data_IF_776293391013
#
_entry.id   IF_776293391013
#
_cell.length_a   1.000
_cell.length_b   1.000
_cell.length_c   1.000
_cell.angle_alpha   90.00
_cell.angle_beta   90.00
_cell.angle_gamma   90.00
#
_symmetry.space_group_name_H-M   'P 1'
#
loop_
_entity.id
_entity.type
_entity.pdbx_description
1 polymer ?
#
# COMPACT_ATOMS: atom_id res chain seq x y z
N UNK A 1 3.24 7.63 22.64
CA UNK A 1 2.91 6.57 21.72
C UNK A 1 2.72 6.81 19.96
N UNK A 2 3.54 6.98 19.07
CA UNK A 2 2.77 7.63 18.12
C UNK A 2 2.11 6.02 17.11
N UNK A 3 0.90 6.62 17.32
CA UNK A 3 -0.22 5.71 16.55
C UNK A 3 0.20 4.81 15.13
N UNK A 4 0.90 5.31 14.42
CA UNK A 4 2.25 5.08 13.34
C UNK A 4 2.79 3.77 13.67
N UNK A 5 3.86 4.17 14.67
CA UNK A 5 4.37 2.78 15.39
C UNK A 5 3.65 1.55 15.95
N UNK A 6 3.00 2.13 16.75
CA UNK A 6 1.95 1.08 17.08
C UNK A 6 1.34 0.09 15.58
N UNK A 7 0.67 1.10 14.93
CA UNK A 7 0.22 0.43 13.72
C UNK A 7 1.19 -0.51 12.85
N UNK A 8 2.59 -0.24 13.05
CA UNK A 8 3.71 -0.55 12.00
C UNK A 8 4.24 -1.96 12.70
N UNK A 9 4.46 -2.10 14.15
CA UNK A 9 4.76 -3.03 14.94
C UNK A 9 3.60 -4.31 15.43
N UNK A 10 2.21 -4.16 15.04
CA UNK A 10 1.44 -4.99 15.01
C UNK A 10 1.11 -5.95 14.19
N UNK A 11 1.40 -4.75 12.63
CA UNK A 11 1.31 -5.33 11.07
C UNK A 11 2.45 -6.67 10.96
N UNK A 12 3.27 -6.41 11.45
CA UNK A 12 4.81 -7.09 10.74
C UNK A 12 5.43 -7.79 12.00
N UNK A 13 4.43 -7.94 13.05
CA UNK A 13 4.55 -8.15 14.58
C UNK A 13 6.50 -7.60 14.65
N UNK A 14 7.02 -6.75 14.93
CA UNK A 14 7.84 -6.23 14.82
C UNK A 14 8.13 -5.60 16.60
N UNK A 15 8.93 -5.87 17.60
CA UNK A 15 9.14 -5.30 18.88
C UNK A 15 9.20 -4.13 18.51
N UNK A 16 9.20 -3.21 19.80
CA UNK A 16 8.62 -1.64 19.12
C UNK A 16 10.48 -1.09 19.33
N UNK A 17 11.44 -1.97 19.75
CA UNK A 17 13.09 -0.96 20.27
C UNK A 17 13.34 -1.61 18.69
N UNK A 18 13.24 -2.40 17.67
CA UNK A 18 13.91 -2.72 16.83
C UNK A 18 13.35 -1.57 15.95
N UNK A 19 11.59 -1.12 15.44
CA UNK A 19 11.12 -0.57 15.03
C UNK A 19 11.93 0.82 14.72
N UNK A 20 12.07 1.24 15.99
CA UNK A 20 12.46 2.59 16.09
C UNK A 20 14.08 1.82 15.84
N UNK A 21 14.67 1.53 16.06
CA UNK A 21 16.40 1.01 15.58
C UNK A 21 16.31 0.98 13.92
N UNK A 22 15.20 0.32 13.48
CA UNK A 22 14.66 0.72 12.09
C UNK A 22 14.64 1.55 10.92
N UNK A 23 13.85 2.94 11.85
CA UNK A 23 13.44 4.23 11.78
C UNK A 23 14.16 5.00 11.60
N UNK A 24 15.41 5.37 12.91
CA UNK A 24 16.65 5.99 13.14
C UNK A 24 17.20 5.50 11.82
N UNK A 25 17.50 4.64 11.01
CA UNK A 25 18.60 4.21 9.50
C UNK A 25 17.39 5.00 8.62
N UNK A 26 16.51 5.30 8.59
CA UNK A 26 15.31 6.08 7.38
C UNK A 26 15.36 7.47 7.07
N UNK A 27 15.35 7.98 6.16
CA UNK A 27 14.85 9.20 5.83
C UNK A 27 13.45 9.93 5.98
N UNK A 28 12.60 10.83 6.22
CA UNK A 28 12.03 11.31 6.25
C UNK A 28 11.64 12.07 4.83
N UNK A 29 10.82 11.93 3.86
CA UNK A 29 9.84 12.57 2.96
C UNK A 29 8.48 12.71 3.04
N UNK A 30 8.43 14.03 2.25
CA UNK A 30 7.24 14.55 2.24
C UNK A 30 6.47 14.45 0.86
N UNK A 31 5.06 14.34 0.15
CA UNK A 31 4.76 14.30 -0.71
C UNK A 31 3.28 15.20 -0.70
N UNK A 32 2.96 16.25 -2.21
CA UNK A 32 2.01 16.35 -2.43
C UNK A 32 0.95 15.13 -2.67
N UNK A 33 -0.41 15.47 -2.85
CA UNK A 33 -1.27 14.38 -3.39
C UNK A 33 -0.78 14.81 -5.04
N UNK A 34 -1.21 13.22 -5.61
CA UNK A 34 -0.51 13.78 -7.21
C UNK A 34 0.47 13.02 -7.25
N UNK A 35 1.85 13.43 -6.02
CA UNK A 35 3.67 13.30 -6.54
C UNK A 35 3.59 11.97 -6.72
N UNK A 36 4.19 11.06 -7.69
CA UNK A 36 4.83 9.73 -7.59
C UNK A 36 6.14 9.41 -6.47
N UNK A 37 6.09 7.91 -6.22
CA UNK A 37 7.16 7.76 -5.21
C UNK A 37 7.94 6.94 -6.60
N UNK A 38 7.57 7.01 -7.43
CA UNK A 38 8.13 5.96 -8.83
C UNK A 38 6.57 6.15 -10.29
N UNK A 39 6.94 6.29 -11.33
CA UNK A 39 6.10 5.97 -12.31
C UNK A 39 6.43 4.82 -13.25
N UNK A 40 5.54 4.12 -13.75
CA UNK A 40 5.53 3.16 -14.87
C UNK A 40 6.94 3.53 -15.73
N UNK A 41 7.82 2.04 -16.09
CA UNK A 41 8.89 2.55 -16.69
C UNK A 41 10.32 3.33 -16.16
N UNK A 42 9.96 4.16 -15.09
CA UNK A 42 11.15 4.54 -14.17
C UNK A 42 11.72 3.58 -13.18
N UNK A 43 12.64 3.87 -12.57
CA UNK A 43 13.60 3.19 -11.74
C UNK A 43 12.84 3.71 -10.22
N UNK A 44 13.25 2.63 -9.23
CA UNK A 44 13.34 2.91 -7.39
C UNK A 44 13.56 1.82 -7.00
N UNK A 45 14.52 1.43 -6.29
CA UNK A 45 14.90 0.29 -5.12
C UNK A 45 14.92 0.45 -4.04
N UNK A 46 14.65 1.81 -3.50
CA UNK A 46 14.23 2.11 -2.38
C UNK A 46 12.94 1.32 -1.01
N UNK A 47 12.99 1.47 -0.22
CA UNK A 47 12.40 0.59 0.46
C UNK A 47 11.59 1.91 1.40
N UNK A 48 10.23 1.83 1.37
CA UNK A 48 9.20 3.25 2.52
C UNK A 48 8.40 2.17 3.38
N UNK A 49 8.24 3.17 4.25
CA UNK A 49 6.93 2.75 5.33
C UNK A 49 5.97 4.28 5.11
N UNK A 50 4.76 3.82 5.56
CA UNK A 50 3.97 5.10 5.68
C UNK A 50 3.36 5.61 6.36
N UNK A 51 4.29 6.47 6.95
CA UNK A 51 3.95 7.61 8.37
C UNK A 51 2.83 8.01 8.45
N UNK A 52 2.53 8.80 7.28
CA UNK A 52 1.28 9.45 6.99
C UNK A 52 0.31 9.71 5.43
N UNK A 53 -0.82 9.00 5.47
CA UNK A 53 -1.76 9.23 3.83
C UNK A 53 -2.08 8.07 3.39
N UNK A 54 -2.46 7.98 2.52
CA UNK A 54 -2.71 6.86 1.37
C UNK A 54 -2.04 7.03 -0.15
N UNK A 55 -1.30 6.02 -0.24
CA UNK A 55 -1.02 5.62 -1.64
C UNK A 55 -1.32 4.64 -2.16
N UNK A 56 -1.17 4.79 -3.85
CA UNK A 56 -1.99 3.70 -4.47
C UNK A 56 -0.94 3.04 -5.65
N UNK A 57 -0.81 2.34 -6.27
CA UNK A 57 0.17 1.13 -6.83
C UNK A 57 -1.19 0.89 -7.89
N UNK A 58 -0.39 1.38 -9.50
CA UNK A 58 -1.53 1.27 -10.66
C UNK A 58 -0.42 1.08 -12.10
N UNK A 59 -1.48 0.65 -12.82
CA UNK A 59 -0.85 0.33 -14.34
C UNK A 59 -1.50 0.96 -15.50
N UNK A 60 -1.01 1.28 -16.46
CA UNK A 60 -2.25 1.86 -17.80
C UNK A 60 -2.42 -0.31 -18.69
N UNK A 61 -3.32 -0.62 -18.56
CA UNK A 61 -3.59 -1.27 -19.26
C UNK A 61 -4.58 -0.96 -20.83
N UNK A 62 -3.98 -0.89 -22.12
CA UNK A 62 -4.58 -0.35 -23.01
C UNK A 62 -5.63 0.69 -22.88
N UNK A 63 -4.63 2.05 -22.38
CA UNK A 63 -5.13 3.04 -21.61
C UNK A 63 -6.29 3.03 -20.85
N UNK A 64 -6.75 2.14 -20.12
CA UNK A 64 -7.10 1.71 -19.09
C UNK A 64 -6.15 2.04 -17.58
N UNK A 65 -6.70 2.89 -16.29
CA UNK A 65 -6.06 2.98 -15.62
C UNK A 65 -6.76 1.82 -14.66
N UNK A 66 -5.54 0.83 -14.21
CA UNK A 66 -5.82 -0.19 -12.83
C UNK A 66 -5.35 -0.13 -11.89
N UNK A 67 -5.68 -0.19 -10.33
CA UNK A 67 -5.39 0.03 -9.37
C UNK A 67 -5.04 -1.52 -9.02
N UNK A 68 -3.80 -1.74 -8.18
CA UNK A 68 -3.38 -2.98 -8.05
C UNK A 68 -3.33 -3.22 -6.68
N UNK A 69 -3.15 -2.01 -6.17
CA UNK A 69 -3.27 -1.71 -4.44
C UNK A 69 -3.24 -0.48 -3.89
N UNK A 70 -3.78 -0.36 -2.78
CA UNK A 70 -3.62 1.04 -1.72
C UNK A 70 -3.02 0.29 -0.61
N UNK A 71 -2.39 1.83 -0.03
CA UNK A 71 -1.66 1.41 1.25
C UNK A 71 -1.60 2.61 2.15
N UNK A 72 -1.78 2.47 3.18
CA UNK A 72 -2.24 3.47 4.26
C UNK A 72 -0.90 3.36 5.45
N UNK A 73 -0.83 4.21 6.60
CA UNK A 73 -0.46 4.33 7.59
C UNK A 73 0.04 3.24 8.42
N UNK A 74 1.29 2.83 8.30
CA UNK A 74 1.82 1.46 9.02
C UNK A 74 2.10 0.72 7.91
N UNK A 75 2.39 0.82 6.28
CA UNK A 75 2.58 0.19 5.99
C UNK A 75 3.72 0.14 4.66
N UNK A 76 4.13 -1.25 4.33
CA UNK A 76 5.14 -0.94 3.90
C UNK A 76 5.15 -0.43 2.22
N UNK A 77 5.41 -0.08 1.01
CA UNK A 77 5.49 0.60 -0.07
C UNK A 77 6.66 0.30 -1.11
N UNK A 78 6.79 -0.06 -1.64
CA UNK A 78 8.13 0.05 -3.20
C UNK A 78 7.12 -0.67 -4.17
N UNK A 79 8.55 -0.65 -5.11
CA UNK A 79 8.40 -0.85 -6.44
C UNK A 79 9.24 -2.20 -6.63
N UNK A 80 7.97 -3.71 -6.34
CA UNK A 80 8.62 -5.19 -5.96
C UNK A 80 9.54 -5.25 -7.63
N UNK A 81 9.59 -4.52 -8.91
CA UNK A 81 10.55 -4.84 -9.81
C UNK A 81 12.02 -3.74 -9.66
N UNK A 82 11.59 -2.88 -8.92
CA UNK A 82 12.71 -2.18 -8.51
C UNK A 82 13.14 -2.39 -7.66
N UNK A 83 12.63 -2.78 -6.46
CA UNK A 83 13.41 -3.15 -5.85
C UNK A 83 14.35 -4.78 -5.50
N UNK A 84 13.68 -5.68 -5.90
CA UNK A 84 13.73 -7.00 -6.08
C UNK A 84 15.26 -7.07 -7.48
N UNK A 85 14.28 -6.80 -8.38
CA UNK A 85 15.26 -7.31 -9.92
C UNK A 85 15.96 -6.13 -10.36
N UNK A 86 16.15 -4.86 -9.20
CA UNK A 86 17.17 -3.30 -9.92
C UNK A 86 16.68 -3.33 -11.50
N UNK A 87 15.13 -3.46 -11.85
CA UNK A 87 14.42 -3.03 -13.17
C UNK A 87 13.76 -1.93 -12.93
N UNK A 88 13.12 -2.03 -14.45
CA UNK A 88 12.21 -0.59 -13.93
C UNK A 88 10.95 -0.88 -13.77
N UNK A 89 10.38 -0.15 -13.33
CA UNK A 89 8.26 -0.30 -12.30
C UNK A 89 7.60 -0.68 -13.22
N UNK A 90 7.15 -1.80 -13.21
CA UNK A 90 5.45 -2.18 -13.80
C UNK A 90 4.39 -1.36 -13.58
N UNK A 91 4.63 -0.65 -12.04
CA UNK A 91 3.33 0.02 -11.98
C UNK A 91 3.93 1.36 -11.30
N UNK A 92 3.09 2.52 -11.40
CA UNK A 92 2.97 3.96 -10.97
C UNK A 92 2.86 3.69 -9.12
N UNK A 93 3.46 4.35 -8.98
CA UNK A 93 3.49 4.72 -7.05
C UNK A 93 3.09 5.73 -6.95
N UNK A 94 1.82 6.45 -6.62
CA UNK A 94 1.10 7.38 -6.70
C UNK A 94 0.80 8.47 -5.05
N UNK A 95 0.99 9.13 -4.47
CA UNK A 95 0.24 9.51 -3.38
C UNK A 95 -1.54 10.18 -3.54
N UNK A 96 -2.21 9.37 -2.74
CA UNK A 96 -3.61 9.97 -3.23
C UNK A 96 -4.13 10.95 -2.24
N UNK A 97 -3.21 11.51 -1.29
CA UNK A 97 -3.63 12.86 -0.44
C UNK A 97 -1.94 13.16 0.02
N UNK A 98 -1.65 14.26 0.43
CA UNK A 98 -0.78 14.55 1.08
C UNK A 98 -0.10 13.91 2.36
N UNK A 99 0.96 13.02 1.94
CA UNK A 99 1.58 12.20 2.71
C UNK A 99 3.06 12.24 3.39
N UNK A 100 3.24 11.57 4.51
CA UNK A 100 4.91 11.68 5.04
C UNK A 100 5.18 9.81 4.91
N UNK A 101 6.66 9.71 4.70
CA UNK A 101 7.03 8.33 3.96
C UNK A 101 8.44 8.52 4.88
N UNK A 102 8.64 7.13 5.76
CA UNK A 102 10.14 6.96 6.21
C UNK A 102 10.78 6.39 4.98
N UNK A 103 11.75 6.87 3.99
CA UNK A 103 12.65 5.58 3.26
C UNK A 103 14.09 4.89 3.20
N UNK A 104 14.44 4.09 2.93
CA UNK A 104 15.75 3.45 3.14
C UNK A 104 16.17 2.75 1.93
N UNK A 105 17.75 2.92 1.10
CA UNK A 105 17.89 2.39 0.29
C UNK A 105 17.99 0.64 0.51
N UNK A 106 18.16 0.18 -0.64
CA UNK A 106 17.71 -1.36 -0.84
C UNK A 106 19.61 -2.10 -0.02
N UNK A 107 20.46 -0.95 -0.11
CA UNK A 107 21.71 -1.62 0.12
C UNK A 107 21.92 -1.60 1.72
N UNK A 108 21.07 0.01 2.25
CA UNK A 108 21.37 -0.12 3.92
C UNK A 108 20.77 -0.96 4.48
N UNK A 109 19.47 -1.06 3.61
CA UNK A 109 18.45 -2.21 4.36
C UNK A 109 18.72 -3.50 4.48
N UNK A 110 19.93 -4.19 3.03
CA UNK A 110 20.38 -5.22 3.74
C UNK A 110 21.53 -5.34 4.35
N UNK A 111 22.14 -4.39 4.72
CA UNK A 111 23.48 -4.46 5.88
C UNK A 111 22.60 -4.81 7.06
N UNK A 112 21.30 -4.02 7.59
CA UNK A 112 20.70 -3.68 8.67
C UNK A 112 19.78 -5.24 8.77
N UNK A 113 19.79 -6.18 7.70
CA UNK A 113 19.40 -7.25 7.71
C UNK A 113 20.29 -8.49 8.14
N UNK A 114 21.24 -8.48 7.62
CA UNK A 114 22.88 -8.95 7.83
C UNK A 114 23.33 -8.68 9.35
N UNK A 115 22.71 -7.79 9.67
CA UNK A 115 23.06 -7.40 11.36
C UNK A 115 22.16 -7.92 11.90
N UNK A 116 21.24 -8.44 11.97
CA UNK A 116 20.36 -8.43 12.81
C UNK A 116 18.93 -9.78 12.35
N UNK A 117 19.11 -11.22 12.79
CA UNK A 117 18.55 -11.85 13.01
C UNK A 117 17.10 -11.18 12.46
N UNK A 118 16.55 -11.23 13.55
CA UNK A 118 15.32 -10.01 14.01
C UNK A 118 14.66 -9.31 12.94
N UNK A 119 15.71 -8.34 12.38
CA UNK A 119 14.88 -7.35 11.36
C UNK A 119 15.06 -8.41 9.95
N UNK A 120 16.11 -9.43 9.80
CA UNK A 120 15.51 -10.47 8.58
C UNK A 120 14.72 -10.90 8.90
N UNK A 121 13.97 -11.53 9.68
CA UNK A 121 12.84 -11.86 10.09
C UNK A 121 11.30 -11.36 9.74
N UNK A 122 11.75 -9.41 10.12
CA UNK A 122 10.96 -8.88 9.91
C UNK A 122 10.50 -8.60 8.38
N UNK A 123 11.38 -8.44 7.96
CA UNK A 123 11.18 -8.99 6.10
C UNK A 123 10.67 -9.86 5.29
N UNK A 124 11.16 -10.95 5.97
CA UNK A 124 10.48 -12.13 5.40
C UNK A 124 9.21 -12.16 5.51
N UNK A 125 8.81 -11.54 6.78
CA UNK A 125 7.35 -11.90 7.32
C UNK A 125 6.59 -10.35 6.57
N UNK A 126 7.15 -9.17 6.24
CA UNK A 126 6.72 -8.53 5.15
C UNK A 126 6.42 -8.98 3.92
N UNK A 127 7.49 -9.38 3.33
CA UNK A 127 7.02 -10.32 1.85
C UNK A 127 6.12 -11.25 1.81
N UNK A 128 5.86 -12.32 3.31
CA UNK A 128 4.73 -12.98 3.35
C UNK A 128 3.80 -12.38 3.34
N UNK A 129 3.28 -11.27 4.20
CA UNK A 129 1.98 -10.64 3.82
C UNK A 129 1.63 -9.56 2.93
N UNK A 130 2.66 -9.40 2.02
CA UNK A 130 2.26 -9.12 0.37
C UNK A 130 2.13 -10.33 -0.37
N UNK A 131 2.57 -11.46 -0.47
CA UNK A 131 2.17 -12.29 -0.97
C UNK A 131 0.82 -12.75 -0.45
N UNK A 132 0.33 -13.01 0.78
CA UNK A 132 -1.21 -13.25 1.19
C UNK A 132 -1.76 -11.84 0.69
N UNK A 133 -1.66 -10.39 0.53
CA UNK A 133 -2.12 -9.85 0.17
C UNK A 133 -2.51 -10.18 -1.38
N UNK A 134 -1.37 -10.26 -2.27
CA UNK A 134 -1.05 -10.20 -3.75
C UNK A 134 -2.34 -11.67 -3.88
N UNK A 135 -2.37 -12.84 -3.17
CA UNK A 135 -3.40 -13.74 -3.29
C UNK A 135 -4.88 -13.19 -2.73
N UNK A 136 -5.18 -12.63 -1.98
CA UNK A 136 -6.29 -11.88 -1.65
C UNK A 136 -6.73 -11.20 -2.77
N UNK A 137 -6.43 -10.04 -2.77
CA UNK A 137 -6.65 -9.32 -4.39
C UNK A 137 -6.75 -10.42 -5.61
N UNK A 138 -6.33 -11.55 -6.10
CA UNK A 138 -6.30 -12.43 -6.80
C UNK A 138 -8.28 -13.42 -7.02
N UNK A 139 -7.70 -13.87 -5.99
CA UNK A 139 -9.51 -14.58 -5.60
C UNK A 139 -10.72 -13.31 -5.40
N UNK A 140 -10.23 -12.17 -4.78
CA UNK A 140 -11.22 -11.14 -4.98
C UNK A 140 -11.74 -10.51 -5.86
N UNK A 141 -10.70 -10.77 -7.16
CA UNK A 141 -10.94 -10.03 -8.23
C UNK A 141 -11.94 -11.40 -9.14
N UNK A 142 -11.89 -12.82 -8.98
CA UNK A 142 -12.56 -13.61 -9.40
C UNK A 142 -13.94 -14.09 -8.59
N UNK A 143 -14.13 -13.07 -7.64
CA UNK A 143 -15.18 -13.61 -6.58
C UNK A 143 -16.50 -12.46 -7.71
N UNK A 144 -18.09 -12.89 -7.70
CA UNK A 144 -19.02 -12.56 -8.94
C UNK A 144 -19.85 -11.65 -7.84
N UNK A 145 -19.38 -11.27 -6.51
CA UNK A 145 -20.27 -10.68 -5.29
C UNK A 145 -19.70 -8.84 -5.19
N UNK A 146 -19.80 -8.36 -5.94
CA UNK A 146 -18.90 -7.26 -6.35
C UNK A 146 -19.90 -6.51 -4.56
N UNK A 147 -21.03 -6.00 -3.87
CA UNK A 147 -21.11 -5.74 -3.00
C UNK A 147 -20.52 -6.60 -1.98
N UNK A 148 -19.83 -7.61 -1.60
CA UNK A 148 -18.82 -8.26 -0.44
C UNK A 148 -17.77 -7.70 -0.56
N UNK A 149 -17.05 -7.66 -1.67
CA UNK A 149 -16.15 -6.82 -1.87
C UNK A 149 -15.28 -5.60 -1.40
N UNK A 150 -16.61 -4.53 -2.14
CA UNK A 150 -16.87 -3.64 -0.85
C UNK A 150 -17.00 -3.30 0.63
N UNK A 151 -17.77 -4.35 0.61
CA UNK A 151 -17.58 -4.22 2.17
C UNK A 151 -16.25 -4.60 2.76
N UNK A 152 -15.98 -5.62 2.68
CA UNK A 152 -14.77 -6.04 3.10
C UNK A 152 -13.35 -4.89 3.11
N UNK A 153 -13.57 -4.44 1.99
CA UNK A 153 -12.55 -2.90 1.85
C UNK A 153 -12.86 -1.93 2.45
N UNK A 154 -14.22 -1.66 2.85
CA UNK A 154 -14.26 -0.86 4.03
C UNK A 154 -13.96 -0.85 5.44
N UNK A 155 -14.31 -2.47 5.32
CA UNK A 155 -13.96 -3.25 6.96
C UNK A 155 -12.56 -2.70 7.15
N UNK A 156 -11.82 -3.10 6.73
CA UNK A 156 -9.85 -3.39 6.33
C UNK A 156 -9.65 -1.66 6.38
N UNK A 157 -10.02 -0.89 5.39
CA UNK A 157 -9.49 0.47 5.00
C UNK A 157 -10.78 1.53 4.74
N UNK A 158 -11.55 2.05 5.64
CA UNK A 158 -12.23 3.19 5.76
C UNK A 158 -12.00 3.98 5.36
N UNK A 159 -10.53 4.78 5.31
CA UNK A 159 -10.36 6.19 5.38
C UNK A 159 -9.90 5.78 3.67
N UNK A 160 -9.90 4.77 2.91
CA UNK A 160 -9.84 4.89 1.33
C UNK A 160 -11.06 5.71 0.53
N UNK A 161 -12.07 5.87 1.03
CA UNK A 161 -13.84 6.73 0.81
C UNK A 161 -13.08 8.44 0.82
N UNK A 162 -12.19 8.70 1.95
CA UNK A 162 -12.20 10.30 1.80
C UNK A 162 -11.13 10.70 0.97
N UNK A 163 -10.33 9.71 0.59
CA UNK A 163 -8.87 10.39 -0.16
C UNK A 163 -8.84 9.81 -1.67
N UNK A 164 -9.96 8.71 -1.70
CA UNK A 164 -9.09 7.67 -3.35
C UNK A 164 -10.62 8.43 -3.68
N UNK A 165 -10.14 8.12 -5.45
CA UNK A 165 -11.81 8.69 -6.32
C UNK A 165 -12.48 7.14 -6.52
N UNK A 166 -13.75 7.19 -6.25
CA UNK A 166 -14.46 5.76 -6.60
C UNK A 166 -14.12 5.09 -7.80
N UNK A 167 -13.77 5.91 -8.65
CA UNK A 167 -13.15 5.17 -10.06
C UNK A 167 -11.80 4.49 -9.82
N UNK A 168 -11.02 4.61 -8.95
CA UNK A 168 -10.05 3.90 -8.45
C UNK A 168 -10.12 2.69 -7.63
N UNK A 169 -11.09 2.97 -6.74
CA UNK A 169 -11.42 1.80 -6.14
C UNK A 169 -12.30 0.85 -6.26
N UNK A 170 -13.50 1.54 -7.43
CA UNK A 170 -13.63 0.62 -8.89
C UNK A 170 -12.99 -0.31 -9.55
N UNK A 171 -11.80 0.40 -9.83
CA UNK A 171 -11.04 -0.50 -10.85
C UNK A 171 -10.56 -1.38 -9.73
N UNK A 172 -9.84 -1.09 -8.67
CA UNK A 172 -9.41 -2.33 -7.43
C UNK A 172 -10.19 -3.52 -7.48
N UNK A 173 -11.62 -3.14 -7.36
CA UNK A 173 -12.95 -4.13 -6.86
C UNK A 173 -12.65 -4.92 -8.14
N UNK A 174 -12.46 -4.77 -9.51
CA UNK A 174 -12.70 -5.31 -10.92
C UNK A 174 -13.99 -5.39 -11.15
N UNK A 175 -14.60 -4.03 -10.83
CA UNK A 175 -16.17 -3.12 -10.93
C UNK A 175 -16.09 -1.96 -11.31
N UNK A 176 -17.31 -1.97 -12.44
CA UNK A 176 -17.47 -0.44 -13.61
C UNK A 176 -17.64 0.42 -11.60
N UNK A 177 -17.28 1.96 -12.09
CA UNK A 177 -18.06 2.83 -11.06
C UNK A 177 -19.29 2.96 -10.96
N UNK A 178 -20.23 2.40 -12.08
CA UNK A 178 -22.19 2.24 -11.72
C UNK A 178 -22.16 1.42 -10.64
N UNK A 179 -21.45 -0.20 -10.57
CA UNK A 179 -21.70 -1.00 -9.76
C UNK A 179 -21.50 -0.40 -8.77
N UNK A 180 -20.12 0.20 -8.53
CA UNK A 180 -19.63 0.42 -6.89
C UNK A 180 -20.59 1.44 -6.52
N UNK A 181 -21.03 2.56 -7.08
CA UNK A 181 -22.28 3.41 -6.90
C UNK A 181 -23.35 2.71 -6.15
N UNK A 182 -24.02 1.66 -7.11
CA UNK A 182 -25.24 1.12 -6.66
C UNK A 182 -24.85 0.49 -5.22
N UNK A 183 -23.51 -0.38 -5.06
CA UNK A 183 -23.30 -0.39 -3.38
C UNK A 183 -23.42 0.48 -2.30
N UNK A 184 -22.90 1.62 -3.31
CA UNK A 184 -22.94 3.00 -1.66
C UNK A 184 -24.28 3.45 -1.30
N UNK A 185 -25.40 3.11 -2.62
CA UNK A 185 -26.62 3.24 -2.07
C UNK A 185 -27.46 2.21 -0.86
N UNK A 186 -26.66 1.26 -1.24
CA UNK A 186 -27.69 0.05 -0.29
C UNK A 186 -26.89 0.14 1.09
N UNK A 187 -25.87 0.89 1.31
CA UNK A 187 -24.67 0.81 2.41
C UNK A 187 -24.78 2.26 3.67
N UNK A 188 -25.39 2.94 3.08
CA UNK A 188 -26.04 4.91 3.15
C UNK A 188 -27.12 4.00 4.30
N UNK A 189 -26.96 4.56 5.41
CA UNK A 189 -28.62 4.20 6.32
C UNK A 189 -29.29 5.62 5.20
N UNK A 190 -30.66 4.85 4.99
CA UNK A 190 -31.51 5.40 4.33
C UNK A 190 -31.92 7.09 5.48
N UNK A 191 -31.88 7.79 4.56
CA UNK A 191 -32.74 9.25 5.69
C UNK A 191 -33.59 9.02 6.35
N UNK A 192 -33.69 9.25 7.60
CA UNK A 192 -35.23 9.30 8.28
C UNK A 192 -36.23 10.09 7.91
#
# INVERSE_FOLDING_TARGET
MDAFIQKFCEKYSLPIALSLQLLDNMEKFTFHKGDFLVQEGGRNSNFYIVSKGIWRGHYLNDGVDVSVWFASEGEAIFSSWGYVENTVSLVSIEAMCDSELYGISKAKLEVLYAGSVELANFGRRLFEQQFLGLESWMITGGSPRAKERYLTLLEENPELLQYVPLKHIASYLWITPQSLSRCLLYTSPSPR
#
